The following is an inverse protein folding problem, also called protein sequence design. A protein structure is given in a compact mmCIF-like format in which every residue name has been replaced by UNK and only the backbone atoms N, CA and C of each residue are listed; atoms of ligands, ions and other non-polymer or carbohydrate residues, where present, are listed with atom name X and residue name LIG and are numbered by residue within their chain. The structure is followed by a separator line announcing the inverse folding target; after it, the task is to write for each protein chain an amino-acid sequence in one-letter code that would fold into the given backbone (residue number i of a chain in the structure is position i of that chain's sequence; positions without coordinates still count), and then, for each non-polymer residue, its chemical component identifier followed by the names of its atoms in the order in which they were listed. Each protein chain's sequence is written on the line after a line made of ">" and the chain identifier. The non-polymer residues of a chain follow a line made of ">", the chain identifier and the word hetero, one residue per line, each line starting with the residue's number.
data_IF_141829652540
#
_entry.id   IF_141829652540
#
_cell.length_a   1.000
_cell.length_b   1.000
_cell.length_c   1.000
_cell.angle_alpha   90.00
_cell.angle_beta   90.00
_cell.angle_gamma   90.00
#
_symmetry.space_group_name_H-M   'P 1'
#
loop_
_entity.id
_entity.type
_entity.pdbx_description
1 polymer ?
#
# COMPACT_ATOMS: atom_id res chain seq x y z
N UNK A 1 -32.67 24.96 22.13
CA UNK A 1 -31.21 25.49 21.44
C UNK A 1 -31.51 24.51 20.56
N UNK A 2 -31.57 25.25 19.29
CA UNK A 2 -31.34 24.81 18.15
C UNK A 2 -29.64 23.99 18.08
N UNK A 3 -29.71 22.50 17.90
CA UNK A 3 -28.35 21.91 18.03
C UNK A 3 -27.72 22.38 16.42
N UNK A 4 -26.90 23.15 16.36
CA UNK A 4 -26.31 23.69 15.22
C UNK A 4 -25.40 22.51 14.66
N UNK A 5 -25.52 22.07 13.44
CA UNK A 5 -24.47 21.35 12.91
C UNK A 5 -23.11 21.79 12.59
N UNK A 6 -21.87 21.02 13.00
CA UNK A 6 -20.76 21.65 12.62
C UNK A 6 -20.56 21.82 11.21
N UNK A 7 -20.21 22.94 10.69
CA UNK A 7 -19.89 24.09 9.53
C UNK A 7 -19.01 22.95 8.42
N UNK A 8 -18.31 22.20 9.03
CA UNK A 8 -18.00 21.09 8.03
C UNK A 8 -19.13 20.12 7.69
N UNK A 9 -19.87 20.02 7.98
CA UNK A 9 -20.78 18.83 7.45
C UNK A 9 -21.65 19.29 6.26
N UNK A 10 -21.72 20.64 6.12
CA UNK A 10 -22.40 21.82 5.08
C UNK A 10 -21.81 21.50 3.67
N UNK A 11 -22.69 21.15 2.58
CA UNK A 11 -22.04 21.20 1.66
C UNK A 11 -21.73 22.66 0.99
N UNK A 12 -20.65 23.23 0.72
CA UNK A 12 -19.96 24.07 0.17
C UNK A 12 -21.03 25.57 -0.61
N UNK A 13 -21.69 24.16 -1.90
CA UNK A 13 -22.64 24.58 -2.76
C UNK A 13 -24.10 25.44 -2.08
N UNK A 14 -24.81 23.83 -1.54
CA UNK A 14 -26.05 23.59 -1.20
C UNK A 14 -26.13 24.57 0.24
N UNK A 15 -25.27 24.60 0.94
CA UNK A 15 -24.98 24.82 2.44
C UNK A 15 -25.84 24.23 3.12
N UNK A 16 -26.49 22.98 2.68
CA UNK A 16 -27.27 21.75 3.31
C UNK A 16 -25.93 20.30 3.91
N UNK A 17 -26.62 20.30 5.03
CA UNK A 17 -26.39 18.60 5.39
C UNK A 17 -25.58 18.02 3.94
N UNK A 18 -24.13 17.12 4.27
CA UNK A 18 -24.19 16.17 3.45
C UNK A 18 -24.98 15.13 3.27
N UNK A 19 -25.49 14.72 2.47
CA UNK A 19 -26.40 13.48 2.18
C UNK A 19 -25.14 12.27 2.12
N UNK A 20 -24.74 12.77 0.77
CA UNK A 20 -23.68 11.83 0.07
C UNK A 20 -22.18 12.86 -0.32
N UNK A 21 -21.27 12.92 0.80
CA UNK A 21 -20.48 13.41 0.60
C UNK A 21 -19.27 12.89 -0.01
N UNK A 22 -18.58 13.51 -1.17
CA UNK A 22 -17.68 13.11 -2.07
C UNK A 22 -16.63 14.09 -2.01
N UNK A 23 -15.35 13.68 -2.63
CA UNK A 23 -14.07 14.88 -2.18
C UNK A 23 -13.47 14.98 -4.02
N UNK A 24 -13.48 16.01 -4.55
CA UNK A 24 -13.00 16.43 -5.83
C UNK A 24 -11.12 15.92 -5.36
N UNK A 25 -10.33 16.31 -6.89
CA UNK A 25 -9.10 16.32 -6.50
C UNK A 25 -8.36 17.34 -6.11
N UNK A 26 -8.77 18.19 -5.58
CA UNK A 26 -8.45 19.42 -4.68
C UNK A 26 -8.41 19.27 -3.00
N UNK A 27 -9.28 18.17 -2.87
CA UNK A 27 -9.27 17.83 -1.68
C UNK A 27 -10.38 18.54 -0.30
N UNK A 28 -11.34 19.28 -1.57
CA UNK A 28 -12.82 19.76 -1.17
C UNK A 28 -13.33 18.81 -1.46
N UNK A 29 -14.28 19.02 -0.34
CA UNK A 29 -15.55 17.87 0.02
C UNK A 29 -17.03 18.85 -0.36
N UNK A 30 -18.06 18.09 -1.20
CA UNK A 30 -19.14 18.68 -0.91
C UNK A 30 -20.51 16.88 -1.61
N UNK A 31 -21.64 17.35 -0.92
CA UNK A 31 -22.71 16.86 -1.87
C UNK A 31 -22.48 16.42 -2.72
N UNK A 32 -22.72 15.15 -3.51
CA UNK A 32 -22.66 14.21 -4.84
C UNK A 32 -23.41 15.34 -5.76
N UNK A 33 -25.02 15.40 -5.33
CA UNK A 33 -26.07 15.74 -6.23
C UNK A 33 -25.25 17.32 -6.24
N UNK A 34 -25.09 18.02 -5.22
CA UNK A 34 -24.83 19.14 -5.32
C UNK A 34 -23.12 19.77 -6.29
N UNK A 35 -22.26 19.14 -6.57
CA UNK A 35 -21.36 18.88 -7.41
C UNK A 35 -21.04 18.36 -8.75
N UNK A 36 -22.42 17.33 -9.05
CA UNK A 36 -22.55 17.02 -10.05
C UNK A 36 -23.52 17.91 -10.73
N UNK A 37 -24.57 18.38 -10.61
CA UNK A 37 -25.29 19.98 -10.79
C UNK A 37 -24.52 20.50 -11.51
N UNK A 38 -23.45 21.12 -10.89
CA UNK A 38 -22.13 22.33 -10.73
C UNK A 38 -21.43 22.23 -12.12
N UNK A 39 -21.05 20.47 -12.60
CA UNK A 39 -20.23 20.31 -13.23
C UNK A 39 -21.00 20.18 -14.99
N UNK A 40 -22.61 19.54 -14.26
CA UNK A 40 -23.64 19.34 -15.31
C UNK A 40 -23.78 20.84 -16.13
N UNK A 41 -23.57 21.57 -15.03
CA UNK A 41 -23.65 22.98 -16.40
C UNK A 41 -22.76 23.88 -16.46
N UNK A 42 -21.52 22.97 -17.22
CA UNK A 42 -20.18 23.05 -17.46
C UNK A 42 -19.17 23.35 -16.86
N UNK A 43 -19.50 24.17 -15.50
CA UNK A 43 -18.15 24.64 -14.46
C UNK A 43 -17.06 23.31 -14.45
N UNK A 44 -15.91 23.95 -14.70
CA UNK A 44 -14.53 23.67 -14.70
C UNK A 44 -13.39 24.19 -13.64
N UNK A 45 -14.24 24.33 -12.36
CA UNK A 45 -13.28 25.03 -11.37
C UNK A 45 -13.75 24.37 -10.26
N UNK A 46 -12.92 24.41 -9.09
CA UNK A 46 -13.56 23.91 -7.84
C UNK A 46 -14.17 25.26 -7.58
N UNK A 47 -15.51 24.75 -6.82
CA UNK A 47 -16.69 25.64 -6.18
C UNK A 47 -15.41 26.89 -5.18
N UNK A 48 -14.78 26.22 -4.43
CA UNK A 48 -14.03 26.76 -3.58
C UNK A 48 -12.69 27.11 -3.39
N UNK A 49 -11.94 26.64 -3.86
CA UNK A 49 -10.52 26.89 -4.54
C UNK A 49 -10.31 27.92 -5.85
N UNK A 50 -11.62 27.49 -6.78
CA UNK A 50 -11.45 28.56 -7.79
C UNK A 50 -10.32 28.16 -8.60
N UNK A 51 -9.54 26.68 -8.81
CA UNK A 51 -8.87 26.33 -9.62
C UNK A 51 -9.34 25.13 -10.66
N UNK A 52 -8.64 25.68 -11.56
CA UNK A 52 -9.23 24.23 -12.68
C UNK A 52 -8.93 23.03 -12.81
N UNK A 53 -10.11 22.37 -12.92
CA UNK A 53 -10.38 21.02 -12.71
C UNK A 53 -9.96 19.91 -13.97
N UNK A 54 -9.58 18.80 -13.61
CA UNK A 54 -9.38 17.64 -15.02
C UNK A 54 -10.86 17.69 -16.00
N UNK A 55 -10.18 17.47 -16.87
CA UNK A 55 -11.30 17.19 -17.76
C UNK A 55 -12.38 16.16 -17.25
N UNK A 56 -12.41 15.15 -16.71
CA UNK A 56 -12.99 14.17 -15.95
C UNK A 56 -12.77 14.05 -14.45
N UNK A 57 -12.84 14.91 -13.85
CA UNK A 57 -13.44 15.01 -12.58
C UNK A 57 -13.55 13.85 -11.28
N UNK A 58 -12.62 13.23 -10.88
CA UNK A 58 -13.17 12.23 -10.46
C UNK A 58 -14.06 12.78 -8.72
N UNK A 59 -15.20 12.38 -8.70
CA UNK A 59 -15.92 12.59 -7.57
C UNK A 59 -15.35 11.41 -6.69
N UNK A 60 -15.37 11.14 -5.76
CA UNK A 60 -14.03 10.05 -4.49
C UNK A 60 -15.31 10.13 -3.14
N UNK A 61 -15.92 9.11 -2.70
CA UNK A 61 -16.74 9.06 -1.79
C UNK A 61 -15.89 9.42 -0.63
N UNK A 62 -16.68 10.29 0.55
CA UNK A 62 -15.76 10.73 1.43
C UNK A 62 -16.90 10.17 2.78
N UNK A 63 -16.60 8.39 3.11
CA UNK A 63 -17.10 7.58 3.85
C UNK A 63 -16.95 7.87 5.23
N UNK A 64 -15.67 8.34 5.90
CA UNK A 64 -15.46 8.91 7.00
C UNK A 64 -16.49 10.21 7.12
N UNK A 65 -17.05 11.22 6.38
CA UNK A 65 -17.30 12.36 7.08
C UNK A 65 -18.81 11.82 6.76
N UNK A 66 -19.18 11.05 5.91
CA UNK A 66 -20.63 10.28 5.45
C UNK A 66 -20.69 9.85 6.82
N UNK A 67 -20.20 8.84 7.94
CA UNK A 67 -20.30 8.49 8.37
C UNK A 67 -20.08 8.88 9.90
N UNK A 68 -19.68 9.83 10.03
CA UNK A 68 -19.27 11.06 11.27
C UNK A 68 -20.63 11.79 11.02
N UNK A 69 -21.44 12.69 9.80
CA UNK A 69 -22.83 13.03 9.95
C UNK A 69 -23.89 12.36 10.57
N UNK A 70 -23.57 10.85 9.69
CA UNK A 70 -25.05 9.52 10.32
C UNK A 70 -24.30 9.49 12.00
N UNK A 71 -23.70 9.46 12.01
CA UNK A 71 -23.38 9.37 13.80
C UNK A 71 -24.09 10.44 14.53
N UNK A 72 -23.61 11.80 14.13
CA UNK A 72 -23.81 13.19 14.27
C UNK A 72 -25.21 12.93 14.54
N UNK A 73 -26.53 12.66 13.12
CA UNK A 73 -27.41 12.87 12.99
C UNK A 73 -28.20 11.66 14.21
N UNK A 74 -27.78 10.73 14.47
CA UNK A 74 -27.73 9.67 15.35
C UNK A 74 -27.95 9.97 17.38
N UNK A 75 -26.59 10.51 17.42
CA UNK A 75 -26.74 11.19 18.64
C UNK A 75 -27.31 12.52 18.96
N UNK A 76 -27.92 13.14 18.19
CA UNK A 76 -29.04 14.40 18.27
C UNK A 76 -30.58 13.39 18.82
N UNK A 77 -31.85 14.13 19.65
CA UNK A 77 -32.71 13.74 19.73
C UNK A 77 -33.47 13.95 19.09
N UNK A 78 -33.83 13.34 17.85
CA UNK A 78 -35.55 12.97 17.26
C UNK A 78 -35.43 13.45 15.71
N UNK A 79 -36.00 12.28 15.36
CA UNK A 79 -36.95 12.19 13.87
C UNK A 79 -36.40 12.59 12.01
N UNK A 80 -35.75 11.04 11.82
CA UNK A 80 -37.14 10.62 10.46
C UNK A 80 -35.92 10.14 9.97
N UNK A 81 -36.78 8.33 10.21
CA UNK A 81 -36.82 7.12 8.78
C UNK A 81 -37.42 7.55 8.10
N UNK A 82 -38.08 7.70 6.80
CA UNK A 82 -38.58 8.15 6.19
C UNK A 82 -38.71 8.60 4.85
N UNK A 83 -37.74 8.56 3.77
CA UNK A 83 -37.82 8.63 2.68
C UNK A 83 -36.68 7.86 0.78
N UNK A 84 -35.58 7.03 1.64
CA UNK A 84 -34.90 6.35 0.84
C UNK A 84 -35.19 5.07 0.14
N UNK A 85 -36.59 4.47 0.45
CA UNK A 85 -37.51 3.26 0.01
C UNK A 85 -37.83 3.22 -1.50
N UNK A 86 -37.69 4.18 -2.73
CA UNK A 86 -38.08 4.29 -3.72
C UNK A 86 -37.74 4.33 -4.78
N UNK A 87 -36.43 5.00 -5.00
CA UNK A 87 -35.42 5.10 -6.35
C UNK A 87 -34.81 3.63 -6.66
N UNK A 88 -34.09 2.42 -5.72
CA UNK A 88 -32.82 1.79 -5.94
C UNK A 88 -33.52 0.41 -6.42
N UNK A 89 -34.61 0.11 -6.78
CA UNK A 89 -35.26 -1.09 -7.32
C UNK A 89 -35.17 -1.61 -8.33
N UNK A 90 -34.33 -0.62 -9.47
CA UNK A 90 -34.34 -1.71 -10.74
C UNK A 90 -33.54 -2.30 -11.27
N UNK A 91 -32.45 -2.60 -10.73
CA UNK A 91 -31.40 -3.46 -11.59
C UNK A 91 -30.59 -5.04 -10.34
N UNK A 92 -31.20 -4.99 -8.89
CA UNK A 92 -30.95 -6.13 -8.52
C UNK A 92 -32.22 -6.80 -7.59
N UNK A 93 -32.28 -7.85 -8.93
CA UNK A 93 -33.30 -9.15 -8.51
C UNK A 93 -32.88 -9.81 -9.35
N UNK A 94 -31.65 -10.82 -9.11
CA UNK A 94 -31.53 -12.06 -8.90
C UNK A 94 -30.88 -12.66 -7.87
N UNK A 95 -30.32 -12.75 -6.30
CA UNK A 95 -30.27 -13.98 -5.72
C UNK A 95 -29.96 -13.58 -4.30
N UNK A 96 -31.40 -14.31 -3.87
CA UNK A 96 -31.38 -14.27 -2.17
C UNK A 96 -30.02 -15.36 -1.86
N UNK A 97 -29.38 -15.85 -1.91
CA UNK A 97 -28.23 -15.82 -0.99
C UNK A 97 -28.03 -15.52 0.49
N UNK A 98 -28.81 -16.51 0.92
CA UNK A 98 -28.44 -16.82 2.40
C UNK A 98 -26.85 -15.76 2.52
N UNK A 99 -26.85 -14.17 2.41
CA UNK A 99 -25.67 -14.00 3.38
C UNK A 99 -25.53 -13.69 4.72
N UNK A 100 -25.13 -14.53 5.60
CA UNK A 100 -24.23 -14.14 7.14
C UNK A 100 -24.39 -12.57 7.10
N UNK A 101 -24.93 -12.15 7.65
CA UNK A 101 -24.87 -11.04 8.51
C UNK A 101 -23.76 -10.66 8.89
N UNK A 102 -22.71 -9.66 8.59
CA UNK A 102 -21.54 -10.05 9.63
C UNK A 102 -21.89 -8.87 11.09
N UNK A 103 -22.77 -8.44 11.41
CA UNK A 103 -23.34 -7.50 12.38
C UNK A 103 -23.35 -8.41 13.88
N UNK A 104 -23.58 -9.53 14.18
CA UNK A 104 -23.69 -10.71 15.08
C UNK A 104 -22.20 -11.05 15.44
N UNK A 105 -21.42 -11.57 14.69
CA UNK A 105 -19.88 -11.30 14.91
C UNK A 105 -19.24 -10.40 15.73
N UNK A 106 -19.30 -8.92 14.55
CA UNK A 106 -18.90 -7.79 14.72
C UNK A 106 -19.63 -7.18 16.40
N UNK A 107 -20.74 -7.72 17.11
CA UNK A 107 -21.04 -7.11 17.83
C UNK A 107 -20.05 -7.02 18.87
N UNK A 108 -19.64 -8.68 18.73
CA UNK A 108 -19.23 -9.65 19.75
C UNK A 108 -17.51 -9.30 19.75
N UNK A 109 -16.80 -8.74 18.60
CA UNK A 109 -15.54 -8.04 18.80
C UNK A 109 -16.05 -6.83 19.50
N UNK A 110 -16.88 -5.91 19.34
CA UNK A 110 -16.64 -4.90 20.26
C UNK A 110 -17.42 -4.24 22.04
N UNK A 111 -17.97 -5.84 22.26
CA UNK A 111 -18.39 -5.89 23.44
C UNK A 111 -17.28 -6.17 24.41
N UNK A 112 -17.26 -5.39 25.83
CA UNK A 112 -16.26 -5.54 26.82
C UNK A 112 -16.58 -6.92 27.44
N UNK A 113 -17.77 -7.37 27.60
CA UNK A 113 -18.42 -9.06 27.94
C UNK A 113 -18.04 -9.91 27.58
N UNK A 114 -17.83 -9.47 25.84
CA UNK A 114 -17.28 -10.60 25.62
C UNK A 114 -15.55 -11.32 25.95
N UNK A 115 -15.33 -13.08 25.88
CA UNK A 115 -14.52 -13.79 26.39
C UNK A 115 -13.81 -13.29 25.10
N UNK A 116 -12.28 -13.79 25.46
CA UNK A 116 -11.05 -13.65 24.35
C UNK A 116 -11.43 -14.72 23.28
N UNK A 117 -12.19 -16.35 23.41
CA UNK A 117 -12.67 -17.17 23.20
C UNK A 117 -13.41 -16.55 22.12
N UNK A 118 -14.46 -16.07 22.46
CA UNK A 118 -15.86 -16.11 21.74
C UNK A 118 -15.11 -14.71 20.70
N UNK A 119 -13.99 -13.90 21.33
CA UNK A 119 -13.96 -12.99 20.32
C UNK A 119 -13.15 -13.77 18.81
N UNK A 120 -12.01 -14.37 19.15
CA UNK A 120 -11.27 -15.59 18.70
C UNK A 120 -12.46 -16.49 17.54
N UNK A 121 -13.48 -16.98 17.67
CA UNK A 121 -14.45 -17.52 17.14
C UNK A 121 -14.80 -16.86 16.34
N UNK A 122 -15.38 -15.58 16.46
CA UNK A 122 -15.86 -14.71 15.80
C UNK A 122 -14.94 -14.34 14.62
N UNK A 123 -13.54 -13.79 14.83
CA UNK A 123 -12.40 -13.42 13.77
C UNK A 123 -12.59 -14.60 13.13
N UNK A 124 -12.10 -16.01 13.49
CA UNK A 124 -12.32 -16.86 12.66
C UNK A 124 -13.33 -17.24 11.49
N UNK A 125 -15.02 -16.91 12.26
CA UNK A 125 -15.99 -16.90 11.54
C UNK A 125 -15.88 -16.14 10.32
N UNK A 126 -16.22 -14.65 10.43
CA UNK A 126 -15.12 -13.55 9.47
C UNK A 126 -14.01 -13.64 8.43
N UNK A 127 -13.30 -14.17 9.11
CA UNK A 127 -12.23 -14.82 8.17
C UNK A 127 -12.22 -15.80 7.14
N UNK A 128 -13.29 -17.02 7.46
CA UNK A 128 -13.73 -18.35 6.87
C UNK A 128 -14.08 -17.34 5.81
N UNK A 129 -15.66 -16.30 5.93
CA UNK A 129 -16.62 -16.11 4.93
C UNK A 129 -15.96 -14.92 4.04
N UNK A 130 -14.71 -14.46 4.43
CA UNK A 130 -13.84 -13.13 3.55
C UNK A 130 -13.06 -13.83 2.91
N UNK A 131 -12.61 -14.99 2.82
CA UNK A 131 -11.97 -15.64 1.96
C UNK A 131 -11.80 -15.64 0.34
N UNK A 132 -13.59 -15.99 -0.17
CA UNK A 132 -13.51 -16.30 -0.81
C UNK A 132 -14.77 -15.53 -1.36
N UNK A 133 -15.67 -14.86 -0.81
CA UNK A 133 -16.36 -13.78 -1.03
C UNK A 133 -16.01 -12.33 -0.97
N UNK A 134 -15.88 -11.85 -2.52
CA UNK A 134 -15.91 -10.44 -2.27
C UNK A 134 -16.76 -9.45 -2.07
N UNK A 135 -18.42 -9.58 -1.85
CA UNK A 135 -19.47 -9.11 -1.62
C UNK A 135 -19.52 -8.72 -0.31
N UNK A 136 -19.50 -10.29 0.63
CA UNK A 136 -18.61 -10.11 1.96
C UNK A 136 -18.15 -9.32 2.43
N UNK A 137 -16.56 -9.22 1.59
CA UNK A 137 -15.93 -8.24 1.95
C UNK A 137 -15.83 -6.85 1.77
N UNK A 138 -16.76 -6.51 0.58
CA UNK A 138 -17.26 -5.24 0.49
C UNK A 138 -18.56 -5.19 1.79
N UNK A 139 -19.26 -5.70 2.28
CA UNK A 139 -19.97 -5.77 3.21
C UNK A 139 -19.87 -5.55 4.82
N UNK A 140 -18.15 -5.77 4.79
CA UNK A 140 -17.63 -5.97 5.82
C UNK A 140 -16.78 -4.03 6.18
N UNK A 141 -16.46 -3.89 4.98
CA UNK A 141 -15.99 -2.27 5.19
C UNK A 141 -17.36 -1.48 5.35
N UNK A 142 -18.64 -1.51 4.75
CA UNK A 142 -19.81 -0.84 4.81
C UNK A 142 -20.46 -1.20 6.15
N UNK A 143 -20.15 -1.88 6.61
CA UNK A 143 -21.28 -2.08 8.23
C UNK A 143 -19.97 -1.70 9.57
N UNK A 144 -19.09 -0.83 9.14
CA UNK A 144 -18.35 -0.71 10.14
C UNK A 144 -17.23 -1.89 10.64
N UNK A 145 -17.58 -2.81 11.03
CA UNK A 145 -16.88 -3.85 11.27
C UNK A 145 -15.22 -3.49 11.24
N UNK A 146 -14.59 -2.86 10.05
CA UNK A 146 -13.39 -2.53 10.11
C UNK A 146 -12.47 -1.88 11.39
N UNK A 147 -13.72 -1.16 11.89
CA UNK A 147 -13.11 -0.09 13.33
C UNK A 147 -13.25 -1.41 14.33
N UNK A 148 -13.78 -2.01 14.61
CA UNK A 148 -13.90 -3.31 15.29
C UNK A 148 -12.61 -4.09 15.21
N UNK A 149 -12.05 -4.44 14.18
CA UNK A 149 -11.22 -5.32 13.69
C UNK A 149 -9.76 -4.66 13.92
N UNK A 150 -9.71 -3.51 13.66
CA UNK A 150 -8.61 -2.50 14.06
C UNK A 150 -8.29 -2.54 15.73
N UNK A 151 -8.83 -2.32 16.34
CA UNK A 151 -9.17 -2.26 17.80
C UNK A 151 -9.05 -3.86 18.46
N UNK A 152 -9.06 -4.70 17.82
CA UNK A 152 -8.69 -6.03 17.90
C UNK A 152 -6.98 -6.25 17.94
N UNK A 153 -6.86 -5.63 16.47
CA UNK A 153 -5.53 -5.31 16.35
C UNK A 153 -4.33 -4.76 17.38
N UNK A 154 -5.01 -4.16 18.05
CA UNK A 154 -4.11 -3.05 19.13
C UNK A 154 -3.78 -3.82 20.66
N UNK A 155 -5.05 -5.07 20.57
CA UNK A 155 -4.89 -5.83 21.54
C UNK A 155 -2.99 -6.60 21.82
N UNK A 156 -2.71 -6.88 23.19
CA UNK A 156 -1.68 -7.08 23.63
C UNK A 156 -1.63 -8.50 23.56
N UNK A 157 -2.92 -9.83 23.13
CA UNK A 157 -2.93 -10.51 23.16
C UNK A 157 -2.56 -11.42 21.90
N UNK A 158 -1.53 -11.81 21.28
CA UNK A 158 -1.22 -11.96 20.22
C UNK A 158 -2.06 -12.70 19.06
N UNK A 159 -2.98 -13.42 19.68
CA UNK A 159 -3.11 -14.86 18.97
C UNK A 159 -4.81 -14.10 18.98
N UNK A 160 -5.37 -13.25 19.07
CA UNK A 160 -6.11 -12.46 18.86
C UNK A 160 -6.07 -11.04 17.25
N UNK A 161 -4.06 -10.46 17.91
CA UNK A 161 -4.01 -9.27 16.99
C UNK A 161 -4.01 -10.32 15.57
N UNK A 162 -3.20 -11.27 15.39
CA UNK A 162 -2.70 -12.42 14.42
C UNK A 162 -4.11 -12.48 13.60
N UNK A 163 -5.54 -12.99 14.13
CA UNK A 163 -6.00 -13.41 13.64
C UNK A 163 -7.12 -11.63 13.22
N UNK A 164 -6.79 -10.48 13.77
CA UNK A 164 -7.48 -9.54 13.22
C UNK A 164 -6.42 -9.33 12.12
N UNK A 165 -5.43 -9.59 12.10
CA UNK A 165 -4.52 -8.57 10.79
C UNK A 165 -4.77 -9.31 9.63
N UNK A 166 -4.97 -10.73 9.68
CA UNK A 166 -5.62 -12.16 8.97
C UNK A 166 -6.98 -11.49 8.56
N UNK A 167 -7.52 -11.17 8.94
CA UNK A 167 -9.30 -10.72 8.61
C UNK A 167 -8.82 -9.48 7.52
N UNK A 168 -8.24 -8.80 8.09
CA UNK A 168 -7.96 -7.11 7.43
C UNK A 168 -7.18 -7.24 6.26
N UNK A 169 -5.95 -8.53 6.49
CA UNK A 169 -5.47 -8.78 5.24
C UNK A 169 -6.81 -9.76 4.03
N UNK A 170 -7.34 -10.55 3.93
CA UNK A 170 -8.67 -10.54 3.27
C UNK A 170 -9.72 -9.58 2.87
N UNK A 171 -9.63 -8.52 3.82
CA UNK A 171 -10.38 -7.70 3.17
C UNK A 171 -9.58 -6.68 2.22
N UNK A 172 -8.47 -6.44 2.76
CA UNK A 172 -7.27 -5.79 1.33
C UNK A 172 -7.53 -6.27 0.14
N UNK A 173 -7.85 -7.53 -0.16
CA UNK A 173 -8.04 -8.75 -1.46
C UNK A 173 -8.50 -7.70 -2.55
N UNK A 174 -9.94 -7.09 -2.38
CA UNK A 174 -10.19 -6.20 -3.03
C UNK A 174 -9.52 -4.79 -3.14
N UNK A 175 -8.95 -4.29 -3.91
CA UNK A 175 -8.87 -2.56 -4.78
C UNK A 175 -9.91 -1.93 -4.04
N UNK A 176 -10.97 -1.82 -4.27
CA UNK A 176 -12.06 -0.81 -4.34
C UNK A 176 -11.93 -0.47 -1.84
N UNK A 177 -11.79 -1.43 -1.56
CA UNK A 177 -11.08 -1.48 0.13
C UNK A 177 -9.68 -0.65 0.21
N UNK A 178 -9.23 -1.03 -0.38
CA UNK A 178 -7.53 -0.96 0.54
C UNK A 178 -7.41 1.23 0.18
N UNK A 179 -8.39 1.80 0.02
CA UNK A 179 -8.20 3.25 -0.20
C UNK A 179 -8.86 3.61 1.54
N UNK A 180 -10.23 3.16 1.62
CA UNK A 180 -11.27 2.36 2.73
C UNK A 180 -10.32 2.30 4.39
N UNK A 181 -10.14 1.50 3.62
CA UNK A 181 -8.61 0.88 5.06
C UNK A 181 -7.78 1.23 5.62
N UNK A 182 -6.81 2.39 4.91
CA UNK A 182 -6.75 3.66 4.97
C UNK A 182 -6.89 4.91 5.56
N UNK A 183 -7.99 5.41 5.55
CA UNK A 183 -8.87 6.23 5.42
C UNK A 183 -9.28 5.65 7.26
N UNK A 184 -9.65 4.29 7.52
CA UNK A 184 -10.22 3.55 8.46
C UNK A 184 -8.92 4.33 9.51
N UNK A 185 -7.60 4.53 9.22
CA UNK A 185 -6.22 4.11 9.75
C UNK A 185 -5.65 3.11 10.26
N UNK A 186 -5.61 2.42 9.57
CA UNK A 186 -4.84 1.02 9.25
C UNK A 186 -3.68 1.17 9.06
N UNK A 187 -2.87 2.16 8.60
CA UNK A 187 -1.33 2.32 8.48
C UNK A 187 -1.16 2.27 10.02
N UNK A 188 -1.15 3.28 11.07
CA UNK A 188 -0.81 3.28 11.75
C UNK A 188 -0.92 2.01 12.72
N UNK A 189 -1.61 0.90 13.18
CA UNK A 189 -1.81 -0.22 13.94
C UNK A 189 -1.12 -1.25 13.10
N UNK A 190 -0.69 -1.37 11.26
CA UNK A 190 0.01 -1.96 10.94
C UNK A 190 1.43 -1.87 11.60
N UNK A 191 2.21 -0.09 11.55
CA UNK A 191 3.38 0.39 11.82
C UNK A 191 3.46 -0.12 13.64
N UNK A 192 2.44 -0.11 13.79
CA UNK A 192 2.85 -0.78 15.78
C UNK A 192 3.27 -1.80 15.71
N UNK A 193 2.24 -3.14 14.97
CA UNK A 193 2.76 -4.28 14.76
C UNK A 193 4.17 -4.57 13.97
N UNK A 194 4.27 -3.85 13.39
CA UNK A 194 5.64 -4.01 12.75
C UNK A 194 7.09 -3.88 13.68
N UNK A 195 6.56 -2.87 14.56
CA UNK A 195 7.59 -2.63 15.45
C UNK A 195 7.67 -3.33 16.77
N UNK A 196 6.55 -4.00 17.28
CA UNK A 196 6.39 -5.01 18.72
C UNK A 196 5.80 -6.11 18.44
N UNK A 197 5.00 -6.69 17.12
CA UNK A 197 4.34 -7.76 17.14
C UNK A 197 5.01 -9.35 17.18
N UNK A 198 4.69 -10.32 17.03
CA UNK A 198 5.16 -11.67 16.79
C UNK A 198 6.15 -11.61 15.47
N UNK A 199 6.47 -12.36 15.77
CA UNK A 199 7.58 -12.54 14.24
C UNK A 199 6.27 -13.21 12.77
N UNK A 200 5.10 -13.87 13.34
CA UNK A 200 4.51 -13.97 12.74
C UNK A 200 3.69 -12.96 12.30
N UNK A 201 2.90 -11.94 13.51
CA UNK A 201 2.50 -10.63 13.43
C UNK A 201 3.00 -9.82 12.45
N UNK A 202 4.35 -9.86 12.33
CA UNK A 202 5.31 -8.73 11.98
C UNK A 202 5.36 -8.98 10.06
N UNK A 203 5.20 -10.52 10.36
CA UNK A 203 4.78 -10.99 8.74
C UNK A 203 4.17 -10.61 7.94
N UNK A 204 2.90 -11.13 8.86
CA UNK A 204 1.22 -10.37 8.28
C UNK A 204 0.98 -8.64 8.08
N UNK A 205 1.77 -7.96 8.98
CA UNK A 205 1.84 -6.85 8.85
C UNK A 205 2.42 -6.42 7.69
N UNK A 206 3.68 -6.96 7.01
CA UNK A 206 4.72 -6.15 6.16
C UNK A 206 3.66 -6.69 4.85
N UNK A 207 2.62 -7.90 4.51
CA UNK A 207 2.16 -8.20 3.82
C UNK A 207 0.90 -7.24 3.07
N UNK A 208 0.26 -6.67 4.52
CA UNK A 208 -0.70 -5.98 4.77
C UNK A 208 -0.12 -4.46 3.96
N UNK A 209 0.45 -4.18 4.19
CA UNK A 209 1.71 -2.41 3.66
C UNK A 209 1.55 -3.25 2.10
N UNK A 210 2.06 -4.21 1.97
CA UNK A 210 2.05 -4.57 0.40
C UNK A 210 1.12 -4.28 -0.14
N UNK A 211 -0.15 -5.24 0.41
CA UNK A 211 -1.81 -4.83 -0.33
C UNK A 211 -2.00 -3.70 -0.29
N UNK A 212 -2.18 -3.17 0.46
CA UNK A 212 -2.29 -1.35 0.75
C UNK A 212 -1.66 -0.86 -0.25
N UNK A 213 -0.30 -1.01 -0.58
CA UNK A 213 0.56 -0.18 -1.65
C UNK A 213 0.64 -0.67 -2.98
N UNK A 214 -0.54 -1.56 -3.08
CA UNK A 214 -0.87 -1.90 -5.16
C UNK A 214 -1.52 -0.44 -5.55
N UNK A 215 -2.71 0.12 -4.41
CA UNK A 215 -2.74 1.42 -4.83
C UNK A 215 -1.92 2.77 -4.97
N UNK A 216 -1.95 3.47 -5.96
CA UNK A 216 -0.50 4.69 -6.20
C UNK A 216 -0.80 5.12 -4.90
N UNK A 217 -2.04 6.12 -4.68
CA UNK A 217 -2.16 7.07 -3.54
C UNK A 217 -1.69 6.38 -1.99
N UNK A 218 -2.14 4.73 -2.10
CA UNK A 218 -1.89 4.68 -0.69
C UNK A 218 -0.10 4.53 -0.74
N UNK A 219 0.88 3.90 -1.86
CA UNK A 219 2.08 4.20 -1.68
C UNK A 219 2.83 5.43 -1.20
N UNK A 220 2.26 6.27 -1.74
CA UNK A 220 2.69 7.33 -1.12
C UNK A 220 2.40 7.89 0.22
N UNK A 221 1.05 7.53 0.61
CA UNK A 221 0.70 7.66 2.22
C UNK A 221 1.49 7.00 2.85
N UNK A 222 1.37 5.41 2.51
CA UNK A 222 2.02 4.71 3.48
C UNK A 222 4.03 5.05 3.90
N UNK A 223 4.44 5.38 2.55
CA UNK A 223 5.69 5.91 2.58
C UNK A 223 6.44 7.28 3.58
N UNK A 224 4.94 7.93 3.44
CA UNK A 224 5.17 9.38 4.12
C UNK A 224 4.71 9.32 5.71
N UNK A 225 4.42 8.17 6.15
CA UNK A 225 3.79 7.79 7.52
C UNK A 225 4.60 7.21 8.11
N UNK A 226 4.94 8.24 9.01
CA UNK A 226 6.36 8.19 10.70
C UNK A 226 6.27 6.71 10.74
N UNK A 227 7.64 6.01 11.03
CA UNK A 227 8.61 4.92 11.04
C UNK A 227 7.84 3.79 9.95
N UNK A 228 6.89 3.85 9.01
CA UNK A 228 6.29 2.47 8.46
C UNK A 228 7.66 2.10 7.79
N UNK A 229 8.73 3.20 6.77
CA UNK A 229 9.82 2.18 6.43
C UNK A 229 10.79 2.37 7.07
N UNK A 230 11.19 2.65 8.17
CA UNK A 230 11.80 2.33 9.36
C UNK A 230 11.63 0.90 9.72
N UNK A 231 10.47 0.56 10.39
CA UNK A 231 9.93 -0.11 10.95
C UNK A 231 9.86 -2.18 9.95
N UNK A 232 9.98 -1.35 8.65
CA UNK A 232 10.39 -2.57 7.40
C UNK A 232 11.80 -3.02 7.31
N UNK A 233 12.41 -1.67 7.37
CA UNK A 233 14.23 -1.82 7.50
C UNK A 233 14.36 -3.06 9.07
N UNK A 234 13.99 -2.12 9.90
CA UNK A 234 14.52 -3.12 10.97
C UNK A 234 13.89 -4.63 10.32
N UNK A 235 12.43 -4.80 10.65
CA UNK A 235 12.21 -6.16 9.66
C UNK A 235 13.42 -6.72 8.88
N UNK A 236 13.71 -6.17 8.05
CA UNK A 236 14.95 -6.78 7.37
C UNK A 236 16.32 -7.25 8.07
N UNK A 237 16.13 -6.34 8.64
CA UNK A 237 17.86 -6.19 9.98
C UNK A 237 17.79 -7.57 10.86
N UNK A 238 16.29 -7.54 11.23
CA UNK A 238 16.09 -8.49 12.68
C UNK A 238 15.34 -9.56 12.50
N UNK A 239 14.54 -9.64 11.20
CA UNK A 239 13.70 -10.90 11.04
C UNK A 239 14.70 -12.36 10.40
N UNK A 240 13.81 -12.84 10.67
CA UNK A 240 14.08 -14.62 9.67
C UNK A 240 13.89 -14.59 8.31
N UNK A 241 13.80 -15.22 7.72
CA UNK A 241 13.50 -16.32 6.26
C UNK A 241 11.98 -15.10 5.52
N UNK A 242 10.89 -15.71 6.44
CA UNK A 242 10.00 -15.35 6.23
C UNK A 242 9.97 -13.98 6.46
N UNK A 243 9.53 -13.41 7.43
CA UNK A 243 10.08 -11.67 7.84
C UNK A 243 10.44 -10.51 6.61
N UNK A 244 11.86 -11.54 5.92
CA UNK A 244 12.78 -10.45 5.40
C UNK A 244 12.49 -10.56 3.96
N UNK A 245 11.54 -11.95 3.88
CA UNK A 245 10.89 -12.09 2.32
C UNK A 245 9.77 -10.98 1.97
N UNK A 246 8.92 -10.66 3.43
CA UNK A 246 7.52 -9.96 3.57
C UNK A 246 8.31 -8.69 3.76
N UNK A 247 9.12 -7.85 4.30
CA UNK A 247 9.42 -6.51 4.61
C UNK A 247 10.46 -6.24 2.99
N UNK A 248 11.29 -7.36 2.45
CA UNK A 248 11.70 -6.93 1.09
C UNK A 248 10.37 -6.59 0.46
N UNK A 249 9.14 -7.48 0.03
CA UNK A 249 8.53 -7.46 -0.82
C UNK A 249 7.52 -6.15 -0.23
N UNK A 250 7.24 -6.15 0.71
CA UNK A 250 6.54 -4.47 0.79
C UNK A 250 7.18 -2.74 0.58
N UNK A 251 9.04 -3.26 0.74
CA UNK A 251 9.75 -2.17 0.60
C UNK A 251 9.54 -1.99 -0.93
N UNK A 252 9.90 -3.19 -1.95
CA UNK A 252 9.49 -2.80 -3.11
C UNK A 252 8.38 -2.42 -3.81
N UNK A 253 7.46 -2.98 -3.12
CA UNK A 253 5.92 -2.08 -3.79
C UNK A 253 5.95 -0.60 -3.23
N UNK A 254 6.46 -0.25 -2.49
CA UNK A 254 6.49 1.26 -1.50
C UNK A 254 7.03 1.99 -2.33
N UNK A 255 8.26 1.48 -2.61
CA UNK A 255 9.33 2.05 -3.47
C UNK A 255 9.57 2.44 -4.94
N UNK A 256 8.45 1.58 -5.98
CA UNK A 256 7.71 1.95 -7.06
C UNK A 256 7.43 3.59 -7.18
N UNK A 257 6.78 4.04 -6.17
CA UNK A 257 7.18 5.79 -5.61
C UNK A 257 8.30 6.31 -5.62
N UNK A 258 8.40 7.31 -6.43
CA UNK A 258 10.22 7.59 -6.36
C UNK A 258 10.53 7.93 -5.12
N UNK A 259 9.72 8.98 -4.39
CA UNK A 259 10.24 9.68 -3.23
C UNK A 259 10.39 8.91 -2.17
N UNK A 260 10.11 7.47 -1.86
CA UNK A 260 10.07 6.47 -0.86
C UNK A 260 11.38 5.81 -0.76
N UNK A 261 12.37 5.75 -2.18
CA UNK A 261 13.35 5.00 -2.53
C UNK A 261 14.20 6.00 -1.74
N UNK A 262 14.27 7.34 -1.66
CA UNK A 262 15.54 8.37 -0.48
C UNK A 262 14.91 7.89 0.77
N UNK A 263 13.74 8.01 1.14
CA UNK A 263 13.30 7.84 2.44
C UNK A 263 13.77 6.17 2.85
N UNK A 264 13.49 5.22 1.88
CA UNK A 264 14.29 3.78 2.14
C UNK A 264 16.02 4.35 2.62
N UNK A 265 16.53 4.54 1.92
CA UNK A 265 18.17 4.43 1.93
C UNK A 265 18.42 5.44 3.11
N UNK A 266 17.62 6.39 3.40
CA UNK A 266 17.94 7.09 4.73
C UNK A 266 17.75 6.58 6.16
N UNK A 267 16.72 5.48 5.83
CA UNK A 267 16.78 4.29 6.61
C UNK A 267 17.57 3.46 7.15
N UNK A 268 18.58 3.57 5.93
CA UNK A 268 19.61 2.41 6.09
C UNK A 268 19.10 1.29 5.38
N UNK A 269 18.14 1.16 4.31
CA UNK A 269 17.80 -0.43 3.19
C UNK A 269 19.16 -0.94 3.06
N UNK A 270 19.99 -0.02 2.39
CA UNK A 270 20.60 -0.97 1.53
C UNK A 270 22.03 -1.60 1.57
N UNK A 271 22.41 -1.52 2.62
CA UNK A 271 23.12 -2.56 3.70
C UNK A 271 22.58 -3.67 3.85
N UNK A 272 21.95 -4.02 4.21
CA UNK A 272 20.77 -5.01 4.56
C UNK A 272 20.30 -5.86 3.61
N UNK A 273 19.82 -4.66 2.46
CA UNK A 273 19.08 -5.54 1.29
C UNK A 273 20.51 -5.88 0.26
N UNK A 274 21.85 -5.74 0.32
CA UNK A 274 23.18 -6.36 -0.06
C UNK A 274 23.19 -7.13 0.67
N UNK A 275 23.68 -7.43 2.00
CA UNK A 275 23.92 -8.42 2.69
C UNK A 275 22.48 -9.93 2.72
N UNK A 276 21.46 -9.50 2.38
CA UNK A 276 20.17 -10.17 1.95
C UNK A 276 20.28 -10.52 0.82
N UNK A 277 20.94 -10.04 -0.27
CA UNK A 277 20.95 -10.29 -1.73
C UNK A 277 22.17 -11.34 -2.02
N UNK A 278 23.04 -11.09 -0.67
CA UNK A 278 24.07 -12.19 -0.95
C UNK A 278 23.59 -13.62 -0.30
N UNK A 279 22.68 -13.73 0.99
CA UNK A 279 21.74 -14.77 1.48
C UNK A 279 20.87 -16.18 -0.09
N UNK A 280 20.49 -14.60 -0.96
CA UNK A 280 19.90 -15.61 -2.14
C UNK A 280 18.27 -15.23 -2.37
N UNK A 281 17.79 -13.81 -1.76
CA UNK A 281 16.84 -13.80 -1.57
C UNK A 281 16.73 -12.88 -2.96
N UNK A 282 16.07 -13.04 -3.83
CA UNK A 282 16.16 -12.42 -4.91
C UNK A 282 15.12 -11.09 -4.87
N UNK A 283 14.53 -10.79 -4.25
CA UNK A 283 13.62 -9.75 -3.62
C UNK A 283 14.10 -8.81 -3.37
N UNK A 284 15.47 -8.90 -2.72
CA UNK A 284 16.25 -7.51 -2.10
C UNK A 284 16.96 -6.84 -3.13
N UNK A 285 17.58 -7.73 -4.45
CA UNK A 285 17.90 -7.71 -5.27
C UNK A 285 17.37 -6.70 -6.24
N UNK A 286 15.69 -6.94 -6.66
CA UNK A 286 14.72 -6.01 -7.18
C UNK A 286 14.51 -4.84 -6.23
N UNK A 287 14.35 -4.78 -4.73
CA UNK A 287 14.31 -3.49 -3.83
C UNK A 287 15.56 -2.56 -4.26
N UNK A 288 17.21 -2.99 -4.25
CA UNK A 288 18.39 -2.86 -4.57
C UNK A 288 18.10 -1.74 -6.06
N UNK A 289 17.79 -2.53 -7.34
CA UNK A 289 17.58 -1.97 -8.74
C UNK A 289 16.47 -0.55 -8.86
N UNK A 290 15.37 -0.98 -7.60
CA UNK A 290 14.57 0.75 -7.66
C UNK A 290 15.56 1.36 -6.70
N UNK A 291 16.57 1.03 -5.50
CA UNK A 291 17.14 2.61 -5.28
C UNK A 291 18.29 3.16 -6.19
N UNK A 292 18.78 2.36 -6.84
CA UNK A 292 19.82 2.42 -7.44
C UNK A 292 19.37 3.77 -8.58
N UNK A 293 17.97 3.96 -9.00
CA UNK A 293 17.43 4.87 -9.94
C UNK A 293 17.71 6.22 -8.87
N UNK A 294 17.51 6.15 -7.03
CA UNK A 294 17.66 8.03 -6.71
C UNK A 294 19.70 7.89 -6.52
N UNK A 295 20.19 8.70 -6.44
CA UNK A 295 21.49 9.00 -6.50
C UNK A 295 22.07 8.65 -4.85
N UNK A 296 21.48 9.02 -3.77
CA UNK A 296 21.45 8.70 -2.56
C UNK A 296 21.70 6.86 -2.77
N UNK A 297 21.20 6.08 -2.92
CA UNK A 297 21.03 4.79 -3.32
C UNK A 297 22.24 4.59 -3.61
N UNK A 298 22.47 5.09 -4.92
CA UNK A 298 23.90 4.43 -5.57
C UNK A 298 25.50 5.23 -4.52
N UNK A 299 25.44 6.11 -4.18
CA UNK A 299 26.40 6.55 -2.91
C UNK A 299 26.49 5.49 -1.91
N UNK A 300 25.07 4.93 -1.67
CA UNK A 300 25.11 4.30 -0.54
C UNK A 300 25.61 2.79 -0.87
N UNK A 301 25.69 2.61 -1.96
CA UNK A 301 25.96 1.17 -2.96
C UNK A 301 27.61 1.01 -2.72
N UNK A 302 28.01 2.11 -3.09
CA UNK A 302 29.10 2.34 -3.92
C UNK A 302 30.00 2.13 -2.26
N UNK A 303 29.68 2.65 -1.30
CA UNK A 303 29.96 2.37 -0.11
C UNK A 303 30.24 1.45 0.44
N UNK A 304 29.50 0.18 0.06
CA UNK A 304 29.54 -1.07 0.35
C UNK A 304 30.21 -1.71 -0.60
N UNK A 305 31.69 -2.54 0.50
CA UNK A 305 32.41 -3.12 -0.39
C UNK A 305 31.96 -4.33 -0.87
N UNK A 306 31.98 -4.96 -1.88
CA UNK A 306 31.27 -6.29 -2.82
C UNK A 306 30.35 -6.36 -2.96
N UNK A 307 29.57 -5.10 -3.33
CA UNK A 307 28.29 -4.64 -4.14
C UNK A 307 28.60 -5.36 -5.29
N UNK A 308 29.22 -4.75 -5.95
CA UNK A 308 29.54 -5.84 -7.52
C UNK A 308 29.12 -7.01 -7.55
N UNK A 309 30.20 -7.54 -6.88
CA UNK A 309 30.90 -9.16 -6.48
C UNK A 309 29.37 -9.76 -6.48
N UNK A 310 28.70 -9.07 -5.10
CA UNK A 310 27.23 -9.43 -5.01
C UNK A 310 26.44 -9.97 -6.47
N UNK A 311 26.40 -8.86 -6.73
CA UNK A 311 25.43 -8.16 -8.35
C UNK A 311 25.95 -9.24 -9.59
N UNK A 312 26.99 -9.03 -9.52
CA UNK A 312 27.65 -10.38 -10.70
C UNK A 312 27.36 -11.44 -10.25
N UNK A 313 27.48 -12.18 -8.94
CA UNK A 313 26.76 -13.42 -8.95
C UNK A 313 25.60 -13.90 -8.96
N UNK A 314 24.78 -12.54 -8.75
CA UNK A 314 23.37 -12.74 -9.44
C UNK A 314 22.79 -13.18 -10.91
N UNK A 315 24.12 -12.28 -11.82
CA UNK A 315 24.30 -12.55 -13.33
C UNK A 315 24.59 -14.07 -13.39
N UNK A 316 25.49 -14.69 -12.37
CA UNK A 316 25.57 -16.07 -13.02
C UNK A 316 24.88 -17.37 -12.73
N UNK A 317 24.02 -16.56 -11.64
CA UNK A 317 22.91 -17.60 -11.07
C UNK A 317 22.18 -17.66 -10.63
N UNK A 318 21.18 -16.54 -11.18
CA UNK A 318 20.14 -15.96 -10.65
C UNK A 318 18.67 -16.62 -11.60
N UNK A 319 17.92 -16.31 -10.91
CA UNK A 319 16.45 -16.77 -11.70
C UNK A 319 16.61 -15.05 -13.24
N UNK A 320 15.81 -15.61 -13.98
CA UNK A 320 15.59 -14.32 -14.95
C UNK A 320 15.40 -13.15 -14.89
N UNK A 321 14.21 -12.75 -13.51
CA UNK A 321 14.48 -11.34 -12.66
C UNK A 321 15.34 -11.16 -11.69
N UNK A 322 16.08 -11.81 -11.26
CA UNK A 322 16.99 -11.57 -10.40
C UNK A 322 18.38 -10.99 -11.38
N UNK A 323 18.42 -11.59 -12.14
CA UNK A 323 19.37 -11.32 -13.56
C UNK A 323 19.25 -9.53 -14.37
N UNK A 324 17.64 -9.69 -14.44
CA UNK A 324 17.06 -8.55 -15.31
C UNK A 324 17.44 -7.22 -14.13
N UNK A 325 17.50 -8.12 -13.10
CA UNK A 325 17.52 -6.32 -11.69
C UNK A 325 18.68 -6.04 -11.80
N UNK A 326 20.02 -7.09 -11.16
CA UNK A 326 21.24 -6.89 -11.36
C UNK A 326 21.92 -6.31 -12.02
N UNK A 327 21.45 -6.53 -13.56
CA UNK A 327 21.95 -5.79 -14.45
C UNK A 327 21.51 -4.32 -14.31
N UNK A 328 20.26 -4.06 -14.07
CA UNK A 328 19.54 -2.58 -14.13
C UNK A 328 20.51 -1.88 -13.11
N UNK A 329 20.78 -2.48 -12.05
CA UNK A 329 21.93 -2.04 -10.47
C UNK A 329 23.15 -1.96 -11.25
N UNK A 330 23.77 -2.52 -11.80
CA UNK A 330 24.96 -2.57 -12.36
C UNK A 330 25.07 -1.28 -13.74
N UNK A 331 24.07 -1.42 -14.15
CA UNK A 331 24.17 -0.25 -15.46
C UNK A 331 24.36 1.19 -15.03
N UNK A 332 23.25 1.53 -13.89
CA UNK A 332 23.21 2.32 -12.71
C UNK A 332 24.77 2.81 -12.21
N UNK A 333 25.03 1.95 -11.32
CA UNK A 333 26.26 2.34 -10.69
C UNK A 333 27.89 1.96 -11.75
N UNK A 334 27.72 1.85 -12.68
CA UNK A 334 28.64 1.91 -13.70
C UNK A 334 28.52 3.20 -14.04
N UNK A 335 27.56 3.72 -14.98
CA UNK A 335 27.15 4.99 -15.54
C UNK A 335 27.77 6.13 -14.58
N UNK A 336 27.57 5.75 -13.32
CA UNK A 336 27.76 7.33 -12.26
C UNK A 336 29.30 6.96 -11.41
N UNK A 337 29.78 5.67 -11.79
CA UNK A 337 31.52 5.89 -11.18
C UNK A 337 32.24 5.07 -11.66
N UNK A 338 33.45 5.56 -12.13
CA UNK A 338 34.37 4.80 -12.73
C UNK A 338 34.84 3.49 -11.45
N UNK A 339 34.79 3.76 -10.03
CA UNK A 339 35.29 2.38 -9.14
C UNK A 339 34.38 1.14 -9.66
N UNK A 340 32.94 1.86 -9.60
CA UNK A 340 32.19 0.82 -9.97
C UNK A 340 32.49 0.10 -11.08
N UNK A 341 32.51 0.38 -11.88
CA UNK A 341 33.12 0.41 -13.78
C UNK A 341 34.47 -0.84 -13.68
N UNK A 342 35.52 -0.46 -12.72
CA UNK A 342 36.64 -1.13 -12.58
C UNK A 342 36.60 -2.01 -11.74
N UNK A 343 35.88 -1.98 -10.96
CA UNK A 343 35.30 -3.12 -9.81
C UNK A 343 34.70 -4.46 -10.90
N UNK A 344 33.16 -3.67 -11.78
CA UNK A 344 32.73 -5.16 -12.52
C UNK A 344 33.30 -5.56 -13.30
N UNK A 345 34.63 -4.85 -14.24
CA UNK A 345 35.15 -5.47 -14.83
C UNK A 345 36.04 -6.54 -14.72
N UNK A 346 36.85 -5.99 -13.36
CA UNK A 346 37.51 -7.12 -12.61
C UNK A 346 36.89 -8.14 -12.21
N UNK A 347 35.62 -8.19 -11.80
CA UNK A 347 34.55 -9.41 -11.56
C UNK A 347 33.85 -10.17 -12.70
N UNK A 348 34.48 -9.79 -13.80
CA UNK A 348 34.27 -10.25 -15.15
C UNK A 348 32.77 -10.24 -16.07
N UNK A 349 31.97 -8.95 -15.09
CA UNK A 349 30.86 -8.88 -15.74
C UNK A 349 30.71 -8.83 -17.26
N UNK A 350 31.07 -8.02 -17.88
CA UNK A 350 31.22 -8.03 -19.38
C UNK A 350 31.66 -8.99 -20.09
N UNK A 351 32.28 -10.33 -19.59
CA UNK A 351 32.07 -11.78 -20.38
C UNK A 351 30.52 -12.49 -20.26
N UNK A 352 30.03 -11.76 -18.87
CA UNK A 352 28.96 -12.39 -18.75
C UNK A 352 27.51 -11.35 -19.26
N UNK A 353 27.46 -10.61 -19.38
CA UNK A 353 26.80 -9.51 -20.02
C UNK A 353 26.80 -10.32 -21.87
N UNK A 354 28.03 -10.12 -22.55
CA UNK A 354 28.13 -10.53 -23.70
C UNK A 354 27.58 -11.59 -24.16
N UNK A 355 27.01 -12.94 -23.05
CA UNK A 355 26.38 -14.24 -23.05
C UNK A 355 24.94 -13.86 -22.98
N UNK A 356 24.29 -13.02 -22.78
CA UNK A 356 22.97 -12.40 -21.85
C UNK A 356 22.65 -11.23 -22.86
N UNK A 357 23.29 -11.37 -24.45
CA UNK A 357 22.57 -10.06 -25.47
C UNK A 357 21.59 -10.54 -26.26
N UNK A 358 21.95 -11.74 -26.11
CA UNK A 358 21.06 -12.31 -27.04
C UNK A 358 19.61 -13.41 -26.07
N UNK A 359 19.74 -12.86 -25.03
CA UNK A 359 18.74 -13.76 -24.06
C UNK A 359 17.57 -13.81 -24.68
N UNK A 360 15.87 -14.61 -24.33
CA UNK A 360 14.89 -14.72 -24.84
C UNK A 360 14.14 -13.40 -24.18
N UNK A 361 14.90 -12.57 -22.63
CA UNK A 361 14.05 -11.92 -21.96
C UNK A 361 14.42 -10.50 -22.89
N UNK A 362 13.85 -9.51 -23.43
CA UNK A 362 13.99 -8.02 -23.73
C UNK A 362 14.36 -7.34 -22.56
N UNK A 363 14.03 -7.29 -21.70
CA UNK A 363 15.07 -6.55 -20.31
C UNK A 363 16.32 -7.12 -19.97
N UNK A 364 16.73 -8.46 -19.96
CA UNK A 364 17.79 -9.00 -20.07
C UNK A 364 18.80 -8.80 -21.14
N UNK A 365 18.24 -8.33 -22.53
CA UNK A 365 18.78 -8.54 -23.43
C UNK A 365 19.31 -7.09 -23.66
N UNK A 366 18.05 -5.89 -23.21
CA UNK A 366 18.50 -4.45 -23.30
C UNK A 366 19.67 -4.22 -22.19
N UNK A 367 19.40 -4.87 -20.86
CA UNK A 367 19.86 -4.24 -20.08
C UNK A 367 21.58 -4.72 -20.26
N UNK A 368 21.74 -6.10 -20.73
CA UNK A 368 23.34 -6.52 -20.70
C UNK A 368 24.00 -5.76 -21.89
N UNK A 369 23.31 -5.53 -22.91
CA UNK A 369 24.00 -4.42 -24.24
C UNK A 369 24.34 -3.22 -23.43
N UNK A 370 23.82 -2.64 -23.03
CA UNK A 370 23.90 -1.32 -21.99
C UNK A 370 25.14 -1.61 -21.62
N UNK A 371 25.17 -2.51 -20.83
CA UNK A 371 25.94 -2.65 -19.60
C UNK A 371 27.61 -3.09 -20.38
N UNK A 372 27.30 -4.14 -21.48
CA UNK A 372 28.41 -3.95 -22.33
C UNK A 372 29.29 -2.45 -22.97
N UNK A 373 27.98 -1.63 -23.67
CA UNK A 373 28.68 -0.21 -23.52
C UNK A 373 29.04 0.36 -22.57
N UNK A 374 28.53 0.87 -21.52
CA UNK A 374 29.49 1.48 -20.66
C UNK A 374 30.56 0.66 -20.05
N UNK A 375 31.02 -0.56 -19.97
CA UNK A 375 32.07 -1.31 -19.94
C UNK A 375 33.25 -1.16 -20.87
N UNK A 376 32.87 -0.99 -21.85
CA UNK A 376 33.68 -1.25 -23.36
C UNK A 376 34.07 0.57 -23.24
N UNK A 377 33.58 1.34 -22.43
CA UNK A 377 33.98 2.94 -22.92
C UNK A 377 33.26 3.66 -23.79
N UNK A 378 32.45 3.02 -24.71
CA UNK A 378 31.88 3.51 -25.96
C UNK A 378 30.66 4.47 -25.60
N UNK A 379 30.71 5.69 -24.86
CA UNK A 379 29.82 6.47 -24.88
C UNK A 379 30.13 7.86 -25.74
N UNK A 380 29.31 7.56 -26.56
CA UNK A 380 28.69 8.76 -27.45
C UNK A 380 27.16 9.35 -26.37
N UNK A 381 27.83 10.59 -25.74
CA UNK A 381 26.58 10.80 -25.22
C UNK A 381 25.72 11.50 -26.58
N UNK A 382 24.43 11.64 -26.31
CA UNK A 382 23.72 12.13 -27.48
C UNK A 382 22.66 12.56 -26.37
#
# INVERSE_FOLDING_TARGET
>A
MATQFPVDFKCPISLEIMSDPVILSSGHTFDRASIQRWLDAGHRTCPISKLPLPDHPSLIPNHSLRSLISTYTLLSPAKLQHQYHQHHHQYHHHRQQRHSQPQTPVSTLTSPASTLESKLESLDQLTRLSKRDAAFRAKLTESGAVSAVLKCVDSEEPRLQEKALTLLLNVSLDDDNKVGLVAEGAIARIVEVLQGGSPNSRAVAATMLTSLAVVEVNKATIGAYPYAIRALVSLLRDGKSREQKEAATALYTICLFPDNRRRAVECGAVSFLIRIAESGLERAVEVLGLLAKCKEGREEMERFNGCVGILVRVLENGSSRGVQYALLTLNSLCSYSERMRVEAKNERALSLCVGLVEDDNEGIRKNSSNLVQVLSGNHSMS
#
